data_IF_346461488224
#
_entry.id   IF_346461488224
#
_cell.length_a   1.000
_cell.length_b   1.000
_cell.length_c   1.000
_cell.angle_alpha   90.00
_cell.angle_beta   90.00
_cell.angle_gamma   90.00
#
_symmetry.space_group_name_H-M   'P 1'
#
loop_
_entity.id
_entity.type
_entity.pdbx_description
1 polymer ?
#
# COMPACT_ATOMS: atom_id res chain seq x y z
N UNK A 1 16.27 -21.14 8.64
CA UNK A 1 16.86 -19.95 9.24
C UNK A 1 18.06 -20.74 10.27
N UNK A 2 17.79 -21.35 10.92
CA UNK A 2 18.64 -21.98 11.82
C UNK A 2 19.88 -22.80 11.51
N UNK A 3 19.60 -23.52 10.49
CA UNK A 3 20.68 -23.99 10.07
C UNK A 3 21.82 -23.45 9.26
N UNK A 4 21.40 -22.52 8.76
CA UNK A 4 22.13 -21.54 7.48
C UNK A 4 22.46 -20.31 7.88
N UNK A 5 21.33 -19.55 8.68
CA UNK A 5 21.67 -18.07 9.40
C UNK A 5 21.19 -17.77 10.59
N UNK A 6 21.91 -18.90 11.68
CA UNK A 6 21.87 -19.10 12.85
C UNK A 6 22.21 -17.46 13.58
N UNK A 7 21.38 -17.00 14.17
CA UNK A 7 21.09 -15.49 15.23
C UNK A 7 20.22 -15.23 14.38
N UNK A 8 19.81 -15.00 12.62
CA UNK A 8 19.01 -14.02 12.28
C UNK A 8 17.14 -14.59 12.88
N UNK A 9 17.02 -13.32 12.83
CA UNK A 9 15.17 -13.33 13.52
C UNK A 9 14.20 -14.10 12.27
N UNK A 10 13.07 -14.36 12.56
CA UNK A 10 12.28 -14.63 11.53
C UNK A 10 10.89 -14.70 12.35
N UNK A 11 10.27 -13.92 12.57
CA UNK A 11 8.85 -13.83 13.00
C UNK A 11 7.50 -14.66 12.31
N UNK A 12 7.50 -14.67 11.34
CA UNK A 12 6.80 -14.78 10.68
C UNK A 12 7.28 -16.28 9.46
N UNK A 13 7.29 -17.54 9.56
CA UNK A 13 7.86 -18.57 8.64
C UNK A 13 7.81 -17.88 7.19
N UNK A 14 8.23 -18.72 6.39
CA UNK A 14 8.29 -18.28 4.77
C UNK A 14 8.46 -19.74 3.92
N UNK A 15 9.36 -19.76 3.08
CA UNK A 15 9.72 -20.87 2.18
C UNK A 15 11.09 -21.38 2.54
N UNK A 16 10.81 -22.56 2.17
CA UNK A 16 11.81 -23.40 2.75
C UNK A 16 12.61 -23.83 1.08
N UNK A 17 13.61 -25.02 1.44
CA UNK A 17 14.89 -25.00 0.93
C UNK A 17 13.98 -25.72 -0.71
N UNK A 18 13.11 -26.35 -0.73
CA UNK A 18 12.78 -27.13 -1.82
C UNK A 18 12.19 -26.05 -2.80
N UNK A 19 11.22 -25.02 -2.05
CA UNK A 19 10.57 -23.71 -2.45
C UNK A 19 11.66 -22.81 -3.54
N UNK A 20 12.39 -22.27 -2.51
CA UNK A 20 14.28 -21.88 -3.01
C UNK A 20 14.28 -22.52 -4.14
N UNK A 21 14.97 -23.91 -4.52
CA UNK A 21 15.53 -24.22 -5.24
C UNK A 21 14.28 -24.62 -6.32
N UNK A 22 12.81 -24.47 -6.44
CA UNK A 22 12.62 -24.05 -7.61
C UNK A 22 12.40 -23.43 -8.27
N UNK A 23 12.12 -21.98 -7.50
CA UNK A 23 12.40 -20.76 -7.73
C UNK A 23 13.77 -20.29 -8.60
N UNK A 24 15.05 -20.98 -7.90
CA UNK A 24 16.13 -20.52 -8.76
C UNK A 24 16.26 -21.01 -10.10
N UNK A 25 15.55 -22.76 -10.47
CA UNK A 25 15.61 -23.33 -11.69
C UNK A 25 15.02 -22.97 -12.62
N UNK A 26 13.75 -22.06 -11.88
CA UNK A 26 12.66 -21.22 -13.02
C UNK A 26 13.39 -20.04 -13.15
N UNK A 27 14.18 -19.64 -12.96
CA UNK A 27 15.01 -18.14 -13.04
C UNK A 27 15.81 -18.30 -14.08
N UNK A 28 16.64 -20.02 -13.76
CA UNK A 28 17.42 -20.21 -14.67
C UNK A 28 17.27 -20.96 -15.68
N UNK A 29 16.23 -21.56 -15.80
CA UNK A 29 15.20 -21.58 -17.81
C UNK A 29 14.92 -20.53 -17.81
N UNK A 30 14.81 -19.69 -17.97
CA UNK A 30 14.12 -18.09 -18.36
C UNK A 30 15.05 -17.59 -18.80
N UNK A 31 16.19 -17.64 -18.48
CA UNK A 31 17.61 -16.61 -18.59
C UNK A 31 18.03 -17.42 -19.71
N UNK A 32 18.06 -18.85 -20.03
CA UNK A 32 18.62 -19.86 -21.04
C UNK A 32 17.71 -19.47 -22.69
N UNK A 33 16.70 -19.06 -22.19
CA UNK A 33 16.19 -18.33 -23.40
C UNK A 33 16.37 -17.38 -24.54
N UNK A 34 15.83 -17.19 -25.85
CA UNK A 34 16.88 -16.54 -27.21
C UNK A 34 16.55 -15.25 -26.40
N UNK A 35 15.22 -14.80 -26.04
CA UNK A 35 14.71 -13.59 -25.88
C UNK A 35 15.60 -12.70 -24.68
N UNK A 36 15.83 -13.66 -23.52
CA UNK A 36 16.67 -13.23 -22.52
C UNK A 36 18.24 -12.59 -22.59
N UNK A 37 18.35 -13.33 -23.81
CA UNK A 37 19.92 -13.35 -23.85
C UNK A 37 20.00 -11.94 -24.95
N UNK A 38 18.93 -10.95 -25.77
CA UNK A 38 19.17 -9.87 -26.10
C UNK A 38 19.13 -9.19 -25.56
N UNK A 39 18.08 -9.11 -24.22
CA UNK A 39 17.62 -8.15 -23.17
C UNK A 39 17.37 -8.41 -21.92
N UNK A 40 17.44 -7.68 -21.04
CA UNK A 40 17.52 -7.96 -19.58
C UNK A 40 15.44 -7.33 -19.83
N UNK A 41 14.87 -8.04 -19.02
CA UNK A 41 13.47 -7.37 -18.59
C UNK A 41 13.10 -5.99 -17.85
N UNK A 42 12.37 -5.34 -18.08
CA UNK A 42 12.48 -3.99 -18.37
C UNK A 42 12.25 -3.96 -16.71
N UNK A 43 11.76 -4.36 -15.86
CA UNK A 43 11.36 -4.78 -14.55
C UNK A 43 10.43 -3.68 -13.68
N UNK A 44 10.29 -3.28 -12.93
CA UNK A 44 9.58 -2.43 -12.46
C UNK A 44 9.45 -2.35 -10.60
N UNK A 45 10.18 -2.75 -10.02
CA UNK A 45 10.53 -2.60 -8.84
C UNK A 45 10.79 -1.57 -8.07
N UNK A 46 11.25 -0.48 -8.28
CA UNK A 46 11.66 0.64 -7.92
C UNK A 46 10.81 1.62 -7.80
N UNK A 47 10.22 1.64 -9.79
CA UNK A 47 8.91 2.37 -10.33
C UNK A 47 8.02 1.86 -10.65
N UNK A 48 6.45 2.13 -10.47
CA UNK A 48 5.41 1.87 -11.44
C UNK A 48 5.97 1.55 -12.85
N UNK A 49 5.59 0.16 -13.68
CA UNK A 49 5.81 0.56 -15.41
C UNK A 49 4.68 -0.82 -15.55
N UNK A 50 4.12 -0.35 -16.32
CA UNK A 50 2.36 -1.04 -16.79
C UNK A 50 2.53 -2.56 -16.84
N UNK A 51 3.57 -2.80 -17.61
CA UNK A 51 4.04 -4.45 -17.72
C UNK A 51 5.36 -5.18 -16.09
N UNK A 52 5.24 -4.27 -15.53
CA UNK A 52 6.47 -4.80 -14.39
C UNK A 52 5.48 -5.12 -13.21
N UNK A 53 6.66 -4.93 -12.17
CA UNK A 53 5.97 -5.25 -11.07
C UNK A 53 4.75 -4.70 -10.49
N UNK A 54 3.85 -5.16 -9.63
CA UNK A 54 2.77 -4.70 -9.03
C UNK A 54 2.88 -3.70 -7.81
N UNK A 55 2.52 -2.70 -7.59
CA UNK A 55 2.50 -1.39 -6.96
C UNK A 55 1.05 -1.43 -6.40
N UNK A 56 1.45 -0.97 -4.96
CA UNK A 56 0.08 -0.22 -4.35
C UNK A 56 -0.29 1.00 -4.92
N UNK A 57 0.61 2.24 -5.20
CA UNK A 57 0.27 3.07 -6.40
C UNK A 57 0.75 2.86 -7.12
N UNK A 58 -0.41 3.07 -8.45
CA UNK A 58 -0.64 3.13 -9.48
C UNK A 58 -1.29 4.23 -10.22
N UNK A 59 -1.16 4.48 -11.44
CA UNK A 59 -1.75 6.01 -12.20
C UNK A 59 -3.58 5.83 -11.81
N UNK A 60 -3.73 4.91 -12.14
CA UNK A 60 -5.45 4.80 -11.68
C UNK A 60 -5.96 4.62 -10.24
N UNK A 61 -4.98 4.23 -9.54
CA UNK A 61 -5.41 5.07 -7.54
C UNK A 61 -5.12 6.26 -6.97
N UNK A 62 -4.29 6.68 -8.31
CA UNK A 62 -3.75 8.27 -7.93
C UNK A 62 -4.91 9.04 -8.66
N UNK A 63 -5.25 8.80 -10.20
CA UNK A 63 -6.20 9.42 -10.59
C UNK A 63 -7.84 9.54 -9.77
N UNK A 64 -7.64 8.23 -9.18
CA UNK A 64 -9.27 8.14 -8.48
C UNK A 64 -9.35 9.14 -7.36
N UNK A 65 -8.30 9.01 -6.61
CA UNK A 65 -8.10 9.70 -5.52
C UNK A 65 -7.89 11.32 -5.58
N UNK A 66 -7.29 11.83 -6.87
CA UNK A 66 -7.36 13.24 -7.12
C UNK A 66 -8.62 13.82 -7.37
N UNK A 67 -9.30 12.50 -8.08
CA UNK A 67 -10.90 12.86 -8.26
C UNK A 67 -11.54 12.87 -7.65
N UNK A 68 -11.59 11.99 -6.97
CA UNK A 68 -12.75 11.84 -5.80
C UNK A 68 -12.08 13.21 -4.56
N UNK A 69 -10.91 13.54 -4.20
CA UNK A 69 -10.97 14.78 -3.35
C UNK A 69 -11.47 16.27 -4.11
N UNK A 70 -10.89 16.54 -5.08
CA UNK A 70 -11.39 17.60 -5.89
C UNK A 70 -12.70 17.93 -6.36
N UNK A 71 -13.58 17.13 -6.51
CA UNK A 71 -14.64 16.76 -6.61
C UNK A 71 -15.94 16.66 -5.51
N UNK A 72 -15.30 16.57 -4.52
CA UNK A 72 -15.82 15.91 -2.97
C UNK A 72 -16.74 14.90 -3.84
N UNK A 73 -16.10 13.61 -3.83
CA UNK A 73 -17.14 12.29 -4.45
C UNK A 73 -16.82 10.97 -3.77
N UNK A 74 -17.99 10.89 -2.99
CA UNK A 74 -18.00 9.77 -2.27
C UNK A 74 -17.84 8.25 -3.14
N UNK A 75 -18.48 8.26 -4.33
CA UNK A 75 -18.57 7.23 -5.22
C UNK A 75 -17.16 6.51 -5.68
N UNK A 76 -16.28 8.20 -6.12
CA UNK A 76 -15.37 8.15 -6.62
C UNK A 76 -14.13 7.37 -5.88
N UNK A 77 -14.39 7.97 -3.95
CA UNK A 77 -13.17 7.41 -3.41
C UNK A 77 -13.73 6.20 -2.96
N UNK A 78 -14.86 5.47 -3.35
CA UNK A 78 -15.39 4.27 -2.58
C UNK A 78 -14.98 3.12 -4.07
N UNK A 79 -14.47 3.66 -5.12
CA UNK A 79 -13.64 3.39 -6.26
C UNK A 79 -12.76 3.59 -5.99
N UNK A 80 -11.51 4.55 -6.12
CA UNK A 80 -10.19 4.56 -4.82
C UNK A 80 -9.92 3.27 -4.26
N UNK A 81 -10.84 3.42 -3.23
CA UNK A 81 -10.65 2.08 -1.59
C UNK A 81 -10.83 0.89 -2.25
N UNK A 82 -11.76 0.73 -3.18
CA UNK A 82 -11.95 -0.85 -3.98
C UNK A 82 -10.36 -1.25 -4.27
N UNK A 83 -9.68 -0.29 -5.21
CA UNK A 83 -8.77 -0.58 -5.90
C UNK A 83 -7.30 -0.96 -5.12
N UNK A 84 -7.68 -0.04 -3.76
CA UNK A 84 -5.99 0.25 -2.89
C UNK A 84 -6.59 -1.31 -1.77
N UNK A 85 -7.99 -1.97 -1.66
CA UNK A 85 -8.24 -3.02 -1.01
C UNK A 85 -7.86 -4.21 -1.55
N UNK A 86 -8.23 -4.17 -2.97
CA UNK A 86 -7.96 -5.30 -3.86
C UNK A 86 -6.28 -5.83 -4.20
N UNK A 87 -5.84 -4.78 -4.39
CA UNK A 87 -4.07 -4.60 -4.72
C UNK A 87 -3.82 -5.58 -2.78
N UNK A 88 -4.04 -5.10 -2.47
CA UNK A 88 -3.77 -5.70 -0.40
C UNK A 88 -4.35 -7.37 -0.40
N UNK A 89 -5.26 -7.77 -1.34
CA UNK A 89 -5.58 -9.12 -1.31
C UNK A 89 -4.43 -9.82 -2.59
N UNK A 90 -3.74 -9.24 -3.16
CA UNK A 90 -2.89 -9.69 -4.25
C UNK A 90 -1.49 -9.72 -4.05
N UNK A 91 -1.46 -9.78 -2.07
CA UNK A 91 -0.21 -10.32 -1.29
C UNK A 91 0.99 -9.37 -1.38
N UNK A 92 0.50 -7.51 -1.65
CA UNK A 92 1.36 -6.71 -1.72
C UNK A 92 1.91 -6.40 -0.17
N UNK A 93 0.89 -6.98 1.21
CA UNK A 93 1.31 -6.27 2.33
C UNK A 93 0.79 -7.16 3.06
N UNK A 94 1.26 -7.46 4.38
CA UNK A 94 0.83 -8.76 5.23
C UNK A 94 -0.50 -8.19 5.42
N UNK A 95 -0.85 -6.99 5.87
CA UNK A 95 -2.33 -6.81 6.34
C UNK A 95 -3.49 -7.59 5.69
N UNK A 96 -2.87 -7.97 4.17
CA UNK A 96 -3.60 -8.29 3.55
C UNK A 96 -4.06 -9.75 3.65
N UNK A 97 -3.74 -10.46 4.82
CA UNK A 97 -4.00 -11.88 4.85
C UNK A 97 -4.42 -11.82 5.51
N UNK A 98 -5.13 -10.35 5.88
CA UNK A 98 -6.09 -10.92 7.01
C UNK A 98 -7.55 -10.40 6.87
N UNK A 99 -8.58 -10.90 7.18
CA UNK A 99 -9.54 -10.85 6.83
C UNK A 99 -10.42 -10.15 8.58
N UNK A 100 -11.96 -9.40 8.17
CA UNK A 100 -12.45 -8.96 9.60
C UNK A 100 -13.88 -10.14 9.51
N UNK A 101 -13.69 -11.01 10.94
CA UNK A 101 -14.60 -11.76 11.38
C UNK A 101 -16.17 -10.66 11.60
N UNK A 102 -17.05 -10.81 10.89
CA UNK A 102 -18.07 -10.23 11.16
C UNK A 102 -19.15 -11.34 11.66
N UNK A 103 -20.13 -10.35 12.72
CA UNK A 103 -21.07 -11.00 13.11
C UNK A 103 -22.03 -10.40 12.88
N UNK A 104 -22.88 -10.76 11.44
CA UNK A 104 -24.26 -9.66 11.39
C UNK A 104 -25.08 -9.05 12.44
N UNK A 105 -25.23 -10.37 13.12
CA UNK A 105 -26.34 -10.21 14.59
C UNK A 105 -25.57 -8.90 15.71
N UNK A 106 -24.48 -8.48 15.30
CA UNK A 106 -24.40 -7.25 16.06
C UNK A 106 -23.76 -5.84 15.52
N UNK A 107 -24.34 -6.21 14.28
CA UNK A 107 -24.16 -4.61 13.88
C UNK A 107 -24.96 -3.91 14.25
N UNK A 108 -24.65 -2.40 14.56
CA UNK A 108 -24.81 -1.14 14.53
C UNK A 108 -25.59 -0.42 13.74
N UNK A 109 -26.57 0.81 13.66
CA UNK A 109 -26.15 1.66 12.61
C UNK A 109 -25.43 2.96 12.88
N UNK A 110 -25.50 3.68 11.48
CA UNK A 110 -24.59 3.97 11.23
C UNK A 110 -24.26 5.33 12.30
N UNK A 111 -25.20 5.50 12.89
CA UNK A 111 -25.54 7.06 13.95
C UNK A 111 -24.88 6.48 15.04
N UNK A 112 -24.87 5.14 15.28
CA UNK A 112 -24.23 4.62 17.08
C UNK A 112 -23.00 4.88 16.66
N UNK A 113 -22.60 5.16 15.64
CA UNK A 113 -20.75 5.15 14.84
C UNK A 113 -20.38 6.57 15.85
N UNK A 114 -19.19 6.32 16.18
CA UNK A 114 -18.52 8.03 16.87
C UNK A 114 -18.22 8.54 15.72
N UNK A 115 -18.09 10.03 15.25
CA UNK A 115 -18.75 11.02 14.35
C UNK A 115 -17.49 11.02 13.41
N UNK A 116 -17.69 11.24 12.12
CA UNK A 116 -16.08 11.77 11.74
C UNK A 116 -15.66 12.17 11.85
N UNK A 117 -15.96 13.98 12.40
CA UNK A 117 -15.42 14.52 13.37
C UNK A 117 -14.78 14.35 14.20
N UNK A 118 -14.29 13.25 15.20
CA UNK A 118 -13.70 12.86 16.41
C UNK A 118 -12.92 11.69 15.85
N UNK A 119 -13.33 11.14 14.91
CA UNK A 119 -12.40 10.04 14.43
C UNK A 119 -11.43 10.85 13.51
N UNK A 120 -11.62 11.88 13.17
CA UNK A 120 -10.34 12.57 12.64
C UNK A 120 -9.25 13.24 12.98
N UNK A 121 -9.49 13.23 14.37
CA UNK A 121 -8.72 13.97 15.50
C UNK A 121 -7.75 12.85 15.85
N UNK A 122 -7.67 12.03 15.60
CA UNK A 122 -6.66 10.78 15.57
C UNK A 122 -5.62 10.60 14.92
N UNK A 123 -5.81 11.76 13.23
CA UNK A 123 -5.42 11.18 12.37
C UNK A 123 -4.15 12.25 12.24
N UNK A 124 -2.68 11.96 12.10
CA UNK A 124 -1.59 12.70 11.66
C UNK A 124 -1.33 13.24 10.75
N UNK A 125 -0.79 14.38 9.94
CA UNK A 125 -0.16 13.90 8.81
C UNK A 125 1.54 13.57 8.79
N UNK A 126 2.59 12.35 8.20
CA UNK A 126 3.85 12.35 8.76
C UNK A 126 4.18 13.64 7.99
N UNK A 127 5.62 13.43 9.03
CA UNK A 127 6.98 14.49 9.25
C UNK A 127 7.23 14.47 7.89
N UNK A 128 7.12 16.02 7.47
CA UNK A 128 7.88 15.97 5.87
C UNK A 128 8.52 17.15 6.15
N UNK A 129 9.74 16.95 5.62
CA UNK A 129 10.69 18.36 6.06
C UNK A 129 10.59 19.81 4.87
N UNK A 130 10.33 21.03 5.41
CA UNK A 130 10.08 22.21 4.52
C UNK A 130 11.30 22.15 3.33
N UNK A 131 12.38 21.21 3.41
CA UNK A 131 13.70 21.10 2.36
C UNK A 131 13.21 19.54 1.51
N UNK A 132 12.20 19.10 1.54
CA UNK A 132 11.97 17.34 0.97
C UNK A 132 10.53 18.11 0.23
N UNK A 133 9.38 18.93 0.48
CA UNK A 133 8.18 19.50 0.11
C UNK A 133 8.79 21.20 -0.03
N UNK A 134 7.66 21.82 -0.94
CA UNK A 134 7.40 23.20 -0.93
C UNK A 134 6.46 23.66 0.50
N UNK A 135 7.37 25.25 0.13
CA UNK A 135 6.47 25.63 1.90
C UNK A 135 4.98 25.53 1.37
N UNK A 136 4.62 25.71 0.10
CA UNK A 136 3.12 25.54 -0.17
C UNK A 136 2.31 24.35 0.72
N UNK A 137 3.15 23.17 -0.31
CA UNK A 137 2.33 22.05 0.63
C UNK A 137 2.32 21.65 1.63
N UNK A 138 3.37 22.14 2.58
CA UNK A 138 3.84 21.94 4.02
C UNK A 138 2.76 22.89 4.57
N UNK A 139 2.13 24.30 4.20
CA UNK A 139 1.42 24.86 5.10
C UNK A 139 0.42 24.59 4.70
N UNK A 140 -0.05 23.59 3.11
CA UNK A 140 -1.30 23.39 3.13
C UNK A 140 -2.25 22.38 4.13
N UNK A 141 -0.79 21.69 3.91
CA UNK A 141 -1.08 19.59 5.27
C UNK A 141 -1.30 20.30 6.80
N UNK A 142 -0.94 21.80 7.17
CA UNK A 142 -0.60 22.32 8.86
C UNK A 142 -1.97 22.85 8.52
N UNK A 143 -2.50 24.12 7.93
CA UNK A 143 -3.83 24.45 7.69
C UNK A 143 -5.05 23.65 7.70
N UNK A 144 -5.00 22.18 7.06
CA UNK A 144 -6.42 21.25 6.70
C UNK A 144 -5.86 20.79 8.11
N UNK A 145 -4.97 20.45 8.64
CA UNK A 145 -4.62 19.34 9.96
C UNK A 145 -5.44 20.18 11.35
N UNK A 146 -5.23 21.27 11.24
CA UNK A 146 -5.26 22.14 11.97
C UNK A 146 -6.92 23.19 12.11
N UNK A 147 -7.56 22.67 11.01
CA UNK A 147 -9.18 23.14 10.38
C UNK A 147 -10.06 21.71 10.92
N UNK A 148 -9.73 20.55 10.93
CA UNK A 148 -10.26 18.88 10.94
C UNK A 148 -9.91 18.99 12.71
N UNK A 149 -8.85 19.60 13.56
CA UNK A 149 -8.89 19.05 14.77
C UNK A 149 -7.56 17.95 14.60
N UNK A 150 -7.01 17.53 13.79
CA UNK A 150 -6.15 16.63 13.43
C UNK A 150 -4.62 16.98 13.70
N UNK A 151 -3.43 16.55 13.86
CA UNK A 151 -2.37 16.64 13.94
C UNK A 151 -1.23 17.05 12.83
N UNK A 152 -0.92 17.73 12.44
CA UNK A 152 0.39 17.72 11.92
C UNK A 152 1.71 17.77 12.54
N UNK A 153 2.50 16.85 12.12
CA UNK A 153 3.81 16.87 13.11
C UNK A 153 4.55 17.95 12.24
N UNK A 154 4.81 18.66 13.16
CA UNK A 154 5.87 20.04 13.06
C UNK A 154 6.06 20.42 14.62
#
# INVERSE_FOLDING_TARGET
MENYFTGAASTIEGIGLVELAAEALRLHETAWTDDARQALDGGGEYAWRADGEAHLWTPDSIAKLQHATRANSATTYAEYARLINDQTRRQLTLRGLFEFRIDPAAAIALDEVEPAAEIVKRFATGAMSLGSISTEAHATLAVAMNRIGGKSNT
#
